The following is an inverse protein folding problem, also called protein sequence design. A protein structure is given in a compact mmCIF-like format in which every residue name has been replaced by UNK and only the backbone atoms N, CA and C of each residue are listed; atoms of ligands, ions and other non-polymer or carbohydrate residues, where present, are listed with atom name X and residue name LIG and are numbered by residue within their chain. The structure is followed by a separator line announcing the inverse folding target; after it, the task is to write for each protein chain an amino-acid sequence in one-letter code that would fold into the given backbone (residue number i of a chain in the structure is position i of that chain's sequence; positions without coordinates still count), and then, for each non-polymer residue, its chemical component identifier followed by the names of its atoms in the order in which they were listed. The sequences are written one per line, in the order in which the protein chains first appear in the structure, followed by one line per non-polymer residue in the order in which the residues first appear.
data_IF_717740040050
#
_entry.id   IF_717740040050
#
_cell.length_a   1.000
_cell.length_b   1.000
_cell.length_c   1.000
_cell.angle_alpha   90.00
_cell.angle_beta   90.00
_cell.angle_gamma   90.00
#
_symmetry.space_group_name_H-M   'P 1'
#
loop_
_entity.id
_entity.type
_entity.pdbx_description
1 polymer ?
#
# COMPACT_ATOMS: atom_id res chain seq x y z
N UNK A 1 -28.10 40.89 -15.05
CA UNK A 1 -26.50 40.40 -15.03
C UNK A 1 -26.51 40.99 -13.22
N UNK A 2 -26.73 39.78 -12.67
CA UNK A 2 -26.55 39.33 -11.14
C UNK A 2 -25.33 38.41 -11.10
N UNK A 3 -24.48 39.08 -10.65
CA UNK A 3 -23.35 38.08 -10.45
C UNK A 3 -23.51 37.63 -8.40
N UNK A 4 -23.76 36.18 -8.43
CA UNK A 4 -23.38 35.80 -7.51
C UNK A 4 -22.26 35.33 -7.28
N UNK A 5 -21.85 36.10 -6.09
CA UNK A 5 -20.40 35.73 -5.66
C UNK A 5 -20.50 35.00 -4.76
N UNK A 6 -20.66 34.24 -4.97
CA UNK A 6 -20.55 32.77 -4.04
C UNK A 6 -19.28 32.50 -3.70
N UNK A 7 -19.00 33.34 -2.88
CA UNK A 7 -17.44 33.03 -1.59
C UNK A 7 -17.43 31.76 -1.67
N UNK A 8 -18.25 31.43 -0.75
CA UNK A 8 -18.53 30.39 -0.08
C UNK A 8 -18.74 28.51 -0.69
N UNK A 9 -18.49 29.00 -2.17
CA UNK A 9 -18.62 27.85 -2.63
C UNK A 9 -17.40 27.31 -3.47
N UNK A 10 -16.56 28.60 -3.54
CA UNK A 10 -14.84 28.32 -4.07
C UNK A 10 -13.92 27.45 -2.92
N UNK A 11 -14.33 28.05 -1.95
CA UNK A 11 -13.79 27.35 -1.03
C UNK A 11 -14.00 25.67 -0.41
N UNK A 12 -15.21 25.34 -1.03
CA UNK A 12 -15.40 24.16 -0.97
C UNK A 12 -14.94 23.86 -1.87
N UNK A 13 -14.55 23.66 -2.94
CA UNK A 13 -14.10 23.21 -4.42
C UNK A 13 -12.74 23.10 -4.27
N UNK A 14 -11.46 23.89 -3.65
CA UNK A 14 -10.37 23.85 -3.65
C UNK A 14 -9.88 23.03 -2.34
N UNK A 15 -10.84 23.15 -1.76
CA UNK A 15 -10.64 22.08 -0.29
C UNK A 15 -10.92 20.86 -0.99
N UNK A 16 -11.85 20.46 -1.79
CA UNK A 16 -12.35 19.13 -1.96
C UNK A 16 -11.14 18.66 -3.45
N UNK A 17 -10.77 19.50 -4.01
CA UNK A 17 -9.86 19.42 -4.68
C UNK A 17 -8.07 18.95 -4.33
N UNK A 18 -8.25 19.62 -3.47
CA UNK A 18 -6.52 19.86 -2.43
C UNK A 18 -6.94 18.12 -1.59
N UNK A 19 -8.16 17.51 -1.20
CA UNK A 19 -8.46 16.39 -0.66
C UNK A 19 -8.24 15.48 -1.49
N UNK A 20 -9.07 15.38 -2.85
CA UNK A 20 -9.34 14.79 -3.90
C UNK A 20 -7.55 15.04 -4.55
N UNK A 21 -6.86 15.11 -4.39
CA UNK A 21 -4.96 15.68 -4.71
C UNK A 21 -4.64 14.51 -3.56
N UNK A 22 -4.68 14.72 -2.61
CA UNK A 22 -4.30 14.12 -1.29
C UNK A 22 -4.81 12.67 -1.52
N UNK A 23 -5.65 12.48 -1.87
CA UNK A 23 -6.16 10.72 -2.27
C UNK A 23 -5.95 10.28 -3.06
N UNK A 24 -5.11 11.22 -4.34
CA UNK A 24 -4.75 10.87 -5.46
C UNK A 24 -3.15 10.34 -4.93
N UNK A 25 -2.27 11.01 -4.13
CA UNK A 25 -1.08 11.03 -3.65
C UNK A 25 -0.96 9.84 -2.84
N UNK A 26 -1.59 8.42 -2.14
CA UNK A 26 -1.92 7.91 -1.76
C UNK A 26 -2.47 6.74 -1.91
N UNK A 27 -1.74 5.47 -2.26
CA UNK A 27 -2.62 4.23 -2.56
C UNK A 27 -1.90 3.10 -1.39
N UNK A 28 -3.11 1.98 -0.69
CA UNK A 28 -2.91 1.57 -0.07
C UNK A 28 -3.39 -0.13 -0.67
N UNK A 29 -1.73 -0.94 -0.27
CA UNK A 29 -2.24 -2.39 -1.22
C UNK A 29 -2.34 -3.35 0.40
N UNK A 30 -3.61 -4.08 0.25
CA UNK A 30 -3.72 -5.19 1.06
C UNK A 30 -3.43 -6.21 0.78
N UNK A 31 -2.08 -7.21 1.15
CA UNK A 31 -1.61 -7.82 0.29
C UNK A 31 -0.37 -8.36 0.30
N UNK A 32 0.28 -8.44 0.60
CA UNK A 32 1.93 -8.33 0.22
C UNK A 32 2.27 -10.16 -0.15
N UNK A 33 1.85 -10.53 -1.41
CA UNK A 33 1.63 -11.26 -2.71
C UNK A 33 2.13 -10.93 -3.84
N UNK A 34 2.01 -12.21 -4.52
CA UNK A 34 2.52 -11.65 -6.26
C UNK A 34 1.97 -10.78 -6.92
N UNK A 35 0.20 -10.22 -6.88
CA UNK A 35 -0.77 -10.27 -7.26
C UNK A 35 0.05 -8.39 -6.44
N UNK A 36 0.18 -7.93 -4.90
CA UNK A 36 0.12 -6.77 -4.33
C UNK A 36 1.58 -6.02 -4.78
N UNK A 37 2.56 -7.28 -4.98
CA UNK A 37 3.71 -6.45 -5.43
C UNK A 37 4.10 -6.13 -6.90
N UNK A 38 3.16 -7.12 -7.42
CA UNK A 38 2.96 -6.40 -9.03
C UNK A 38 2.29 -5.28 -9.30
N UNK A 39 1.16 -4.71 -8.54
CA UNK A 39 0.68 -4.04 -8.31
C UNK A 39 1.51 -2.64 -8.11
N UNK A 40 2.04 -2.44 -6.99
CA UNK A 40 3.05 -1.51 -6.89
C UNK A 40 4.28 -1.63 -7.61
N UNK A 41 4.71 -2.32 -8.62
CA UNK A 41 5.79 -2.19 -9.27
C UNK A 41 5.27 -1.63 -10.54
N UNK A 42 3.85 -2.23 -10.72
CA UNK A 42 3.63 -1.82 -12.10
C UNK A 42 2.84 0.03 -12.13
N UNK A 43 2.51 0.51 -10.45
CA UNK A 43 2.39 1.96 -10.11
C UNK A 43 2.96 2.69 -10.63
N UNK A 44 4.38 2.15 -10.24
CA UNK A 44 5.97 2.81 -10.16
C UNK A 44 6.34 2.49 -11.42
N UNK A 45 6.25 1.34 -12.30
CA UNK A 45 6.69 1.86 -13.86
C UNK A 45 5.77 2.72 -14.76
N UNK A 46 4.49 2.72 -13.96
CA UNK A 46 4.15 3.91 -14.98
C UNK A 46 3.96 5.28 -14.76
N UNK A 47 5.15 5.56 -13.61
CA UNK A 47 4.88 7.12 -13.16
C UNK A 47 4.54 7.47 -12.00
N UNK A 48 3.68 7.00 -11.26
CA UNK A 48 3.07 6.67 -10.07
C UNK A 48 4.12 7.29 -8.87
N UNK A 49 4.14 8.68 -9.05
CA UNK A 49 5.21 9.81 -8.00
C UNK A 49 4.53 9.38 -6.18
N UNK A 50 2.77 8.86 -6.57
CA UNK A 50 2.65 8.63 -5.05
C UNK A 50 3.11 7.83 -3.92
N UNK A 51 3.18 7.75 -2.60
CA UNK A 51 3.07 6.86 -1.50
C UNK A 51 2.31 5.57 -1.49
N UNK A 52 2.94 4.46 -1.75
CA UNK A 52 2.79 3.42 -1.67
C UNK A 52 2.63 2.78 -0.42
N UNK A 53 1.96 2.20 -0.21
CA UNK A 53 2.13 1.27 1.47
C UNK A 53 1.66 -0.08 1.02
N UNK A 54 2.13 -1.19 1.13
CA UNK A 54 1.85 -2.30 0.81
C UNK A 54 1.48 -3.27 2.22
N UNK A 55 0.62 -3.92 3.19
CA UNK A 55 0.17 -4.56 3.92
C UNK A 55 0.21 -5.98 4.17
N UNK A 56 1.40 -6.47 4.57
CA UNK A 56 1.10 -7.68 4.77
C UNK A 56 0.56 -8.43 6.56
N UNK A 57 -0.22 -9.32 6.73
CA UNK A 57 -0.70 -10.00 7.76
C UNK A 57 0.70 -10.64 8.87
N UNK A 58 1.46 -11.35 7.44
CA UNK A 58 2.39 -12.17 8.16
C UNK A 58 3.43 -11.11 8.34
N UNK A 59 4.61 -11.98 9.81
CA UNK A 59 5.83 -11.14 9.63
C UNK A 59 6.47 -11.56 8.54
N UNK A 60 7.36 -10.50 8.51
CA UNK A 60 8.95 -10.94 7.04
C UNK A 60 8.38 -10.15 5.83
N UNK A 61 9.39 -10.93 4.81
CA UNK A 61 9.23 -10.26 3.58
C UNK A 61 8.47 -10.95 3.01
N UNK A 62 7.38 -10.69 1.62
CA UNK A 62 6.79 -11.46 1.25
C UNK A 62 6.90 -12.69 0.35
N UNK A 63 6.72 -13.83 1.05
CA UNK A 63 7.52 -15.24 0.07
C UNK A 63 7.06 -16.09 -0.96
N UNK A 64 7.41 -15.83 -1.88
CA UNK A 64 7.12 -16.91 -3.09
C UNK A 64 6.43 -18.23 -2.90
N UNK A 65 5.09 -18.36 -2.93
CA UNK A 65 4.36 -19.37 -2.35
C UNK A 65 4.68 -20.88 -3.31
N UNK A 66 4.84 -21.01 -4.29
CA UNK A 66 4.76 -22.10 -4.63
C UNK A 66 6.60 -22.95 -4.37
N UNK A 67 7.46 -22.95 -3.76
CA UNK A 67 8.65 -23.53 -3.22
C UNK A 67 8.11 -24.16 -2.46
N UNK A 68 7.23 -23.53 -0.90
CA UNK A 68 6.73 -23.31 -0.01
C UNK A 68 6.27 -24.75 0.52
N UNK A 69 6.27 -25.97 -0.36
CA UNK A 69 5.43 -27.33 -0.25
C UNK A 69 6.91 -27.93 -0.25
N UNK A 70 7.92 -27.96 -0.76
CA UNK A 70 9.09 -28.86 -0.97
C UNK A 70 10.40 -28.05 -0.41
N UNK A 71 11.02 -27.62 -1.19
CA UNK A 71 12.00 -26.65 -1.11
C UNK A 71 12.15 -26.12 -0.08
N UNK A 72 11.09 -25.09 0.25
CA UNK A 72 11.47 -23.84 1.71
C UNK A 72 11.15 -25.36 2.85
N UNK A 73 10.68 -26.71 2.72
CA UNK A 73 10.81 -27.28 3.77
C UNK A 73 12.29 -28.24 4.27
N UNK A 74 12.78 -28.21 3.31
CA UNK A 74 14.38 -28.68 3.14
C UNK A 74 15.24 -27.46 2.95
N UNK A 75 14.75 -26.39 3.43
CA UNK A 75 15.87 -25.18 3.46
C UNK A 75 16.37 -24.95 4.79
N UNK A 76 17.12 -24.44 4.69
CA UNK A 76 18.06 -24.03 6.35
C UNK A 76 17.04 -22.72 6.32
N UNK A 77 16.04 -22.70 7.90
CA UNK A 77 15.56 -21.60 8.49
C UNK A 77 16.11 -20.48 8.51
N UNK A 78 17.54 -20.12 8.67
CA UNK A 78 18.06 -19.15 8.18
C UNK A 78 18.12 -18.31 6.95
N UNK A 79 17.54 -19.21 5.85
CA UNK A 79 17.85 -18.64 4.48
C UNK A 79 16.61 -18.34 3.99
N UNK A 80 15.53 -17.97 4.85
CA UNK A 80 14.16 -17.73 4.05
C UNK A 80 14.37 -16.64 3.33
N UNK A 81 15.36 -15.86 3.25
CA UNK A 81 14.65 -14.11 2.46
C UNK A 81 15.51 -14.72 0.97
N UNK A 82 15.65 -16.10 0.44
CA UNK A 82 15.86 -16.17 -0.75
C UNK A 82 14.45 -16.67 -1.68
N UNK A 83 13.84 -16.94 -0.42
CA UNK A 83 12.15 -17.09 -1.14
C UNK A 83 11.43 -15.80 -1.11
N UNK A 84 11.74 -14.89 -0.43
CA UNK A 84 11.08 -13.13 -0.40
C UNK A 84 10.90 -13.08 -2.64
N UNK A 85 9.36 -12.83 -2.60
CA UNK A 85 9.22 -11.78 -4.17
C UNK A 85 10.19 -10.47 -4.28
N UNK A 86 10.55 -10.23 -3.37
CA UNK A 86 11.28 -8.52 -3.32
C UNK A 86 12.50 -8.87 -2.10
N UNK A 87 13.42 -8.37 -2.37
CA UNK A 87 14.29 -8.47 -1.49
C UNK A 87 14.04 -6.87 -0.46
N UNK A 88 14.85 -7.02 0.66
CA UNK A 88 14.22 -5.82 1.48
C UNK A 88 14.63 -4.43 1.01
N UNK A 89 15.95 -4.33 0.24
CA UNK A 89 16.40 -2.92 -0.90
C UNK A 89 15.48 -2.60 -2.02
N UNK A 90 14.60 -3.41 -2.57
CA UNK A 90 13.68 -3.33 -3.58
C UNK A 90 12.40 -2.72 -2.77
N UNK A 91 12.08 -2.50 -2.00
CA UNK A 91 11.48 -1.57 -1.18
C UNK A 91 11.43 -0.26 -1.38
N UNK A 92 13.02 -0.17 -0.46
CA UNK A 92 13.31 1.16 -0.05
C UNK A 92 14.00 1.98 -1.78
N UNK A 93 14.13 1.25 -2.37
CA UNK A 93 14.53 1.82 -3.73
C UNK A 93 13.42 2.23 -4.88
N UNK A 94 11.96 1.57 -4.44
CA UNK A 94 11.16 1.61 -5.07
C UNK A 94 10.01 3.21 -4.47
N UNK A 95 10.47 3.63 -2.87
CA UNK A 95 9.63 4.56 -2.15
C UNK A 95 8.71 3.44 -2.02
N UNK A 96 8.68 2.31 -1.54
CA UNK A 96 7.53 1.14 -1.01
C UNK A 96 7.35 1.04 0.32
N UNK A 97 6.43 1.74 1.07
CA UNK A 97 6.22 1.26 2.71
C UNK A 97 5.68 -0.27 2.82
N UNK A 98 6.65 -1.05 3.09
CA UNK A 98 6.28 -2.28 3.40
C UNK A 98 5.74 -2.42 5.09
N UNK A 99 4.73 -2.27 5.34
CA UNK A 99 4.04 -3.14 6.98
C UNK A 99 3.57 -4.59 7.12
N UNK A 100 5.04 -5.25 7.94
CA UNK A 100 4.01 -6.67 8.23
C UNK A 100 3.59 -7.02 9.47
N UNK A 101 3.15 -8.05 9.55
CA UNK A 101 2.63 -8.44 10.78
C UNK A 101 1.67 -7.79 11.27
N UNK A 102 0.85 -7.32 10.57
CA UNK A 102 -0.56 -6.47 10.89
C UNK A 102 -1.60 -6.31 9.93
N UNK A 103 -2.63 -7.09 10.61
CA UNK A 103 -3.68 -7.54 9.92
C UNK A 103 -4.62 -5.97 9.57
N UNK A 104 -5.39 -5.85 8.85
CA UNK A 104 -6.28 -4.90 8.15
C UNK A 104 -7.79 -5.24 9.34
N UNK A 105 -8.25 -5.01 9.93
CA UNK A 105 -9.26 -4.59 10.52
C UNK A 105 -10.57 -4.63 10.20
N UNK A 106 -10.60 -3.39 9.49
CA UNK A 106 -11.87 -3.00 8.56
C UNK A 106 -11.26 -1.81 7.56
N UNK A 107 -12.06 -1.48 6.60
CA UNK A 107 -12.23 -0.75 5.33
C UNK A 107 -13.20 0.45 4.84
N UNK A 108 -13.20 1.89 5.30
CA UNK A 108 -14.15 2.32 5.10
C UNK A 108 -13.86 3.62 4.01
N UNK A 109 -14.49 2.78 3.06
CA UNK A 109 -15.11 3.54 1.74
C UNK A 109 -15.13 5.08 1.79
N UNK A 110 -15.59 5.37 2.91
CA UNK A 110 -16.84 6.47 2.64
C UNK A 110 -15.27 8.00 3.24
N UNK A 111 -14.95 7.00 4.20
CA UNK A 111 -13.72 8.14 4.63
C UNK A 111 -12.17 7.86 4.27
N UNK A 112 -11.96 6.42 3.15
CA UNK A 112 -11.49 6.11 2.38
C UNK A 112 -9.69 5.79 3.58
N UNK A 113 -10.32 5.26 4.67
CA UNK A 113 -9.44 4.82 5.68
C UNK A 113 -9.40 3.32 5.51
N UNK A 114 -8.45 2.66 6.15
CA UNK A 114 -8.41 1.55 6.56
C UNK A 114 -7.53 1.28 8.49
N UNK A 115 -8.25 0.73 8.92
CA UNK A 115 -7.84 0.47 10.12
C UNK A 115 -7.19 -1.31 10.44
N UNK A 116 -6.58 -0.95 11.28
CA UNK A 116 -5.44 -1.88 11.22
C UNK A 116 -5.62 -2.64 12.83
N UNK A 117 -5.31 -3.63 12.96
CA UNK A 117 -5.48 -4.53 13.89
C UNK A 117 -4.85 -4.09 15.25
N UNK A 118 -3.61 -3.50 15.15
CA UNK A 118 -2.71 -2.78 15.84
C UNK A 118 -3.32 -1.60 16.22
N UNK A 119 -4.81 -0.93 15.95
CA UNK A 119 -5.40 0.30 16.09
C UNK A 119 -4.96 1.42 15.46
N UNK A 120 -3.66 1.52 14.26
CA UNK A 120 -3.58 2.77 13.42
C UNK A 120 -4.34 2.64 12.55
N UNK A 121 -4.66 3.81 11.70
CA UNK A 121 -5.31 3.93 10.60
C UNK A 121 -4.55 4.93 9.77
N UNK A 122 -5.05 4.06 8.19
CA UNK A 122 -3.96 4.76 7.35
C UNK A 122 -5.09 5.49 5.90
#
# INVERSE_FOLDING_TARGET
MLAVNCQTCQKSLISLLFEKRRLLMRVVIIGGSHAGIACAESLRQNGYDGQITIIERLGGLPLERPPLSKAFLAADPDDESRFALRNKDWYANHDITLKTGVEVAAIDAGSRSVSLADGEAL
#
